data_IF_188365509208
#
_entry.id   IF_188365509208
#
_cell.length_a   1.000
_cell.length_b   1.000
_cell.length_c   1.000
_cell.angle_alpha   90.00
_cell.angle_beta   90.00
_cell.angle_gamma   90.00
#
_symmetry.space_group_name_H-M   'P 1'
#
loop_
_entity.id
_entity.type
_entity.pdbx_description
1 polymer ?
#
# COMPACT_ATOMS: atom_id res chain seq x y z
N UNK A 1 27.42 -6.59 -5.21
CA UNK A 1 26.96 -5.92 -4.81
C UNK A 1 25.69 -6.69 -4.01
N UNK A 2 24.77 -6.51 -2.66
CA UNK A 2 23.94 -6.85 -1.68
C UNK A 2 22.77 -6.27 -2.29
N UNK A 3 21.26 -6.84 -2.91
CA UNK A 3 20.32 -6.62 -2.90
C UNK A 3 19.76 -6.89 -1.61
N UNK A 4 18.69 -5.76 -0.91
CA UNK A 4 17.82 -6.26 -0.10
C UNK A 4 16.66 -7.25 -0.76
N UNK A 5 16.35 -8.09 0.02
CA UNK A 5 14.85 -8.66 -0.65
C UNK A 5 14.25 -8.85 1.33
N UNK A 6 13.25 -8.24 0.96
CA UNK A 6 11.75 -8.28 1.89
C UNK A 6 10.35 -8.78 1.40
N UNK A 7 10.37 -10.22 1.91
CA UNK A 7 9.07 -11.20 2.16
C UNK A 7 7.73 -10.51 2.63
N UNK A 8 6.74 -11.36 2.48
CA UNK A 8 5.56 -10.34 3.33
C UNK A 8 5.56 -10.67 4.76
N UNK A 9 6.19 -11.45 5.46
CA UNK A 9 6.26 -10.84 7.05
C UNK A 9 7.33 -10.27 7.52
N UNK A 10 8.09 -10.14 6.51
CA UNK A 10 9.12 -9.06 7.19
C UNK A 10 8.80 -7.78 7.18
N UNK A 11 7.90 -7.41 5.87
CA UNK A 11 7.39 -6.05 5.63
C UNK A 11 5.69 -5.74 6.65
N UNK A 12 5.00 -6.65 7.11
CA UNK A 12 4.27 -6.85 7.84
C UNK A 12 5.18 -6.37 9.05
N UNK A 13 6.16 -7.01 9.46
CA UNK A 13 7.27 -6.47 10.48
C UNK A 13 8.04 -5.20 10.85
N UNK A 14 8.12 -4.67 9.86
CA UNK A 14 9.21 -3.88 9.78
C UNK A 14 8.60 -1.94 9.53
N UNK A 15 7.23 -2.56 9.15
CA UNK A 15 6.58 -1.21 8.55
C UNK A 15 4.69 -0.65 9.42
N UNK A 16 5.36 -0.84 11.08
CA UNK A 16 4.56 -0.11 12.07
C UNK A 16 3.68 0.96 11.55
N UNK A 17 2.09 0.50 11.45
CA UNK A 17 0.82 1.54 10.64
C UNK A 17 1.32 2.94 10.99
N UNK A 18 1.54 3.24 12.73
CA UNK A 18 1.39 4.19 12.81
C UNK A 18 2.44 5.17 12.18
N UNK A 19 3.79 4.83 12.19
CA UNK A 19 5.17 5.36 11.53
C UNK A 19 4.46 5.50 9.88
N UNK A 20 4.03 4.54 9.40
CA UNK A 20 3.68 4.45 8.05
C UNK A 20 2.69 5.68 7.30
N UNK A 21 1.47 5.88 8.86
CA UNK A 21 0.86 7.06 8.29
C UNK A 21 1.33 8.68 8.61
N UNK A 22 2.55 8.70 9.38
CA UNK A 22 3.06 9.91 9.32
C UNK A 22 4.40 10.10 7.78
N UNK A 23 4.78 9.09 7.65
CA UNK A 23 5.28 8.57 6.29
C UNK A 23 4.72 8.93 5.37
N UNK A 24 3.27 8.76 5.04
CA UNK A 24 2.39 9.20 3.94
C UNK A 24 2.34 10.85 3.95
N UNK A 25 2.02 11.21 5.05
CA UNK A 25 1.78 12.86 5.69
C UNK A 25 3.44 13.48 4.76
N UNK A 26 4.46 12.71 4.94
CA UNK A 26 5.60 13.62 4.67
C UNK A 26 5.65 13.34 3.29
N UNK A 27 5.31 12.00 2.25
CA UNK A 27 5.04 11.83 0.99
C UNK A 27 4.10 13.07 0.65
N UNK A 28 2.81 12.78 0.91
CA UNK A 28 2.35 13.64 0.01
C UNK A 28 2.50 15.00 -0.06
N UNK A 29 3.04 15.65 1.35
CA UNK A 29 3.74 17.01 1.64
C UNK A 29 4.82 17.41 0.56
N UNK A 30 5.72 16.42 0.61
CA UNK A 30 6.60 16.13 -0.97
C UNK A 30 6.16 16.17 -2.18
N UNK A 31 5.18 15.27 -2.14
CA UNK A 31 4.66 15.42 -3.67
C UNK A 31 3.84 16.95 -4.15
N UNK A 32 3.51 17.41 -3.14
CA UNK A 32 2.06 18.56 -3.31
C UNK A 32 3.46 19.73 -3.25
N UNK A 33 4.73 19.90 -3.14
CA UNK A 33 5.98 20.75 -3.18
C UNK A 33 6.73 20.33 -4.90
N UNK A 34 5.87 19.60 -5.39
CA UNK A 34 7.03 19.03 -6.57
C UNK A 34 8.53 18.36 -6.58
N UNK A 35 8.66 17.70 -5.26
CA UNK A 35 9.41 16.75 -5.03
C UNK A 35 9.58 15.49 -6.00
N UNK A 36 8.48 15.01 -6.44
CA UNK A 36 8.35 13.84 -7.11
C UNK A 36 8.02 13.78 -8.83
N UNK A 37 8.31 12.77 -9.18
CA UNK A 37 8.46 12.71 -10.83
C UNK A 37 7.32 11.17 -10.80
N UNK A 38 6.02 11.52 -11.22
CA UNK A 38 5.39 10.13 -10.99
C UNK A 38 4.39 10.44 -12.03
N UNK A 39 5.03 9.53 -13.41
CA UNK A 39 4.07 9.42 -14.04
C UNK A 39 2.94 8.37 -13.76
N UNK A 40 1.90 8.75 -14.89
CA UNK A 40 0.86 7.70 -14.82
C UNK A 40 1.18 6.43 -15.11
N UNK A 41 0.83 5.39 -14.39
CA UNK A 41 0.76 4.25 -14.16
C UNK A 41 0.27 3.55 -15.73
N UNK A 42 1.45 2.72 -15.74
CA UNK A 42 1.00 1.43 -17.17
C UNK A 42 0.47 0.34 -17.03
N UNK A 43 -0.35 0.19 -17.66
CA UNK A 43 -1.77 -1.07 -17.72
C UNK A 43 -0.72 -2.01 -18.41
N UNK A 44 -0.46 -3.08 -18.67
CA UNK A 44 -0.66 -4.45 -19.88
C UNK A 44 -1.54 -4.89 -19.42
N UNK A 45 -2.71 -5.50 -20.18
CA UNK A 45 -3.62 -6.21 -20.37
C UNK A 45 -4.01 -6.87 -21.94
N UNK A 46 -2.91 -8.01 -21.96
CA UNK A 46 -3.29 -8.96 -23.15
C UNK A 46 -4.61 -9.34 -23.54
N UNK A 47 -5.20 -9.62 -24.29
CA UNK A 47 -6.63 -10.05 -24.78
C UNK A 47 -6.67 -11.67 -23.89
N UNK A 48 -5.63 -12.46 -23.53
CA UNK A 48 -6.14 -13.62 -23.24
C UNK A 48 -5.30 -13.77 -21.79
N UNK A 49 -5.09 -12.87 -21.50
CA UNK A 49 -5.18 -12.78 -19.75
C UNK A 49 -5.97 -12.75 -18.70
N UNK A 50 -6.34 -13.29 -17.80
CA UNK A 50 -7.34 -13.57 -16.62
C UNK A 50 -7.18 -12.13 -15.87
N UNK A 51 -5.73 -11.50 -16.31
CA UNK A 51 -5.64 -10.90 -15.23
C UNK A 51 -4.88 -9.34 -15.78
N UNK A 52 -4.22 -8.49 -14.91
CA UNK A 52 -3.44 -7.13 -15.43
C UNK A 52 -2.18 -7.26 -15.06
N UNK A 53 -0.90 -6.56 -15.13
CA UNK A 53 -0.44 -6.39 -14.69
C UNK A 53 0.02 -4.56 -14.59
N UNK A 54 0.18 -3.90 -13.63
CA UNK A 54 0.72 -2.78 -13.46
C UNK A 54 1.84 -2.09 -13.17
N UNK A 55 2.45 -1.18 -13.82
CA UNK A 55 3.79 -0.84 -13.77
C UNK A 55 3.56 0.41 -13.33
N UNK A 56 4.37 0.85 -11.97
CA UNK A 56 3.62 1.89 -11.39
C UNK A 56 5.33 2.77 -10.43
N UNK A 57 5.87 3.98 -11.93
CA UNK A 57 7.25 3.96 -11.34
C UNK A 57 6.89 5.57 -10.86
N UNK A 58 8.08 5.65 -10.20
CA UNK A 58 8.29 6.90 -9.50
C UNK A 58 9.95 7.38 -9.16
N UNK A 59 9.90 8.75 -9.39
CA UNK A 59 11.82 9.20 -8.79
C UNK A 59 11.07 10.45 -7.34
N UNK A 60 11.55 10.07 -6.47
CA UNK A 60 11.62 11.21 -5.37
C UNK A 60 13.14 12.04 -5.66
N UNK A 61 12.88 13.01 -5.69
CA UNK A 61 14.44 14.49 -5.96
C UNK A 61 14.42 14.39 -4.50
N UNK A 62 15.47 15.56 -4.15
CA UNK A 62 16.31 15.64 -2.78
C UNK A 62 17.57 14.96 -2.26
N UNK A 63 17.94 15.41 -0.94
CA UNK A 63 19.82 14.52 -0.53
C UNK A 63 19.84 13.42 -0.51
N UNK A 64 18.58 12.46 -1.00
CA UNK A 64 18.99 10.85 -1.20
C UNK A 64 18.04 10.63 -2.28
N UNK A 65 18.38 10.82 -3.41
CA UNK A 65 17.59 10.60 -4.88
C UNK A 65 17.37 8.79 -4.88
N UNK A 66 15.53 8.70 -5.22
CA UNK A 66 15.51 7.06 -5.17
C UNK A 66 14.53 7.06 -6.06
N UNK A 67 14.86 6.05 -7.27
CA UNK A 67 13.62 5.57 -8.31
C UNK A 67 13.32 4.35 -7.51
N UNK A 68 12.09 4.35 -7.38
CA UNK A 68 10.88 3.56 -6.94
C UNK A 68 9.75 2.99 -8.26
N UNK A 69 9.94 1.33 -8.84
CA UNK A 69 9.12 0.57 -9.71
C UNK A 69 8.19 -0.24 -8.53
N UNK A 70 6.79 0.07 -8.63
CA UNK A 70 5.83 -1.03 -8.52
C UNK A 70 5.52 -1.73 -9.47
N UNK A 71 5.77 -3.23 -9.47
CA UNK A 71 5.69 -3.99 -10.92
C UNK A 71 4.40 -4.67 -10.08
N UNK A 72 3.04 -5.24 -10.33
CA UNK A 72 2.25 -5.74 -9.61
C UNK A 72 1.28 -6.34 -10.79
N UNK A 73 1.12 -7.72 -10.53
CA UNK A 73 -0.38 -8.74 -11.39
C UNK A 73 -1.48 -8.46 -10.31
N UNK A 74 -2.57 -8.47 -10.99
CA UNK A 74 -4.14 -8.61 -10.31
C UNK A 74 -4.48 -9.42 -10.55
N UNK A 75 -4.91 -10.80 -10.17
CA UNK A 75 -5.61 -11.20 -10.47
C UNK A 75 -6.82 -11.81 -9.44
N UNK A 76 -7.97 -11.49 -9.70
CA UNK A 76 -9.09 -11.42 -9.05
C UNK A 76 -9.51 -12.95 -8.42
N UNK A 77 -9.03 -13.92 -9.71
CA UNK A 77 -9.46 -14.80 -9.16
C UNK A 77 -8.80 -16.35 -8.01
N UNK A 78 -7.24 -15.29 -7.63
CA UNK A 78 -6.72 -15.88 -6.47
C UNK A 78 -7.11 -15.97 -5.53
N UNK A 79 -8.23 -15.45 -5.29
CA UNK A 79 -8.63 -15.81 -3.41
C UNK A 79 -9.61 -17.30 -3.59
N UNK A 80 -9.99 -18.07 -4.92
CA UNK A 80 -10.39 -18.90 -4.68
C UNK A 80 -9.72 -20.21 -4.70
N UNK A 81 -8.15 -19.69 -4.98
CA UNK A 81 -6.97 -20.92 -4.87
C UNK A 81 -5.98 -20.76 -3.46
N UNK A 82 -6.70 -19.73 -2.50
CA UNK A 82 -5.90 -19.24 -1.20
C UNK A 82 -4.87 -18.22 -1.80
N UNK A 83 -4.26 -17.48 -2.36
CA UNK A 83 -3.78 -16.61 -3.11
C UNK A 83 -4.10 -15.03 -3.03
N UNK A 84 -3.47 -14.39 -2.82
CA UNK A 84 -3.24 -12.63 -2.74
C UNK A 84 -3.29 -12.75 -4.25
N UNK A 85 -4.75 -11.63 -4.29
CA UNK A 85 -5.12 -11.36 -5.63
C UNK A 85 -3.89 -10.24 -6.49
N UNK A 86 -2.96 -9.59 -5.33
CA UNK A 86 -2.01 -8.69 -5.91
C UNK A 86 -0.76 -9.56 -5.95
N UNK A 87 -0.03 -9.88 -6.68
CA UNK A 87 1.40 -10.22 -6.66
C UNK A 87 2.28 -9.64 -7.59
N UNK A 88 3.54 -9.32 -6.80
CA UNK A 88 4.77 -8.80 -7.79
C UNK A 88 5.57 -8.19 -6.51
N UNK A 89 6.68 -7.17 -6.70
CA UNK A 89 7.21 -6.54 -6.23
C UNK A 89 7.69 -5.11 -6.11
N UNK A 90 7.82 -4.48 -5.53
CA UNK A 90 8.35 -3.03 -5.57
C UNK A 90 9.76 -3.18 -4.92
N UNK A 91 10.40 -2.69 -6.14
CA UNK A 91 11.79 -2.37 -6.51
C UNK A 91 12.63 -0.83 -6.36
N UNK A 92 12.94 -0.91 -5.74
CA UNK A 92 14.25 0.52 -5.23
C UNK A 92 14.99 0.67 -5.47
N UNK A 93 15.71 1.49 -6.50
CA UNK A 93 16.72 2.21 -7.13
C UNK A 93 17.84 3.50 -6.65
N UNK A 94 18.62 3.27 -6.06
CA UNK A 94 19.58 4.53 -5.96
C UNK A 94 19.42 6.22 -6.83
N UNK A 95 19.08 6.88 -6.48
CA UNK A 95 18.74 7.85 -7.61
C UNK A 95 19.67 8.64 -7.95
N UNK A 96 20.72 8.26 -7.75
CA UNK A 96 22.46 8.76 -7.91
C UNK A 96 22.96 7.44 -8.89
N UNK A 97 22.65 6.67 -8.93
CA UNK A 97 23.97 5.53 -9.16
C UNK A 97 23.16 4.67 -10.69
N UNK A 98 21.69 4.21 -9.89
CA UNK A 98 20.80 3.48 -10.60
C UNK A 98 20.77 2.20 -9.84
N UNK A 99 22.11 1.56 -9.21
CA UNK A 99 21.95 0.41 -8.29
C UNK A 99 20.86 0.09 -7.87
N UNK A 100 20.27 -1.58 -7.67
CA UNK A 100 19.38 -1.44 -6.96
C UNK A 100 19.24 -1.79 -5.60
N UNK A 101 18.93 -1.66 -5.09
CA UNK A 101 18.90 -1.49 -3.15
C UNK A 101 17.75 -2.67 -2.60
N UNK A 102 16.54 -2.69 -3.15
CA UNK A 102 15.87 -3.52 -2.73
C UNK A 102 14.21 -4.04 -3.47
N UNK A 103 14.30 -5.28 -2.94
CA UNK A 103 13.22 -5.73 -3.54
C UNK A 103 12.17 -6.17 -2.56
N UNK A 104 10.99 -5.86 -2.84
CA UNK A 104 10.30 -5.51 -0.85
C UNK A 104 8.82 -5.94 -2.18
N UNK A 105 8.11 -7.42 -1.28
CA UNK A 105 6.76 -7.59 -1.45
C UNK A 105 5.93 -6.93 -1.90
N UNK A 106 5.30 -6.80 -3.14
CA UNK A 106 4.36 -5.69 -3.12
C UNK A 106 2.70 -5.92 -2.61
N UNK A 107 2.49 -6.94 -2.07
CA UNK A 107 1.01 -7.76 -1.11
C UNK A 107 1.28 -6.62 -0.18
N UNK A 108 2.14 -7.20 0.58
CA UNK A 108 2.03 -6.53 1.79
C UNK A 108 2.01 -5.03 2.14
N UNK A 109 3.38 -4.37 1.47
CA UNK A 109 3.11 -2.68 1.47
C UNK A 109 1.99 -2.53 0.90
N UNK A 110 1.82 -3.19 -0.28
CA UNK A 110 0.36 -2.25 -1.21
C UNK A 110 -0.53 -2.01 0.07
N UNK A 111 -1.03 -3.51 0.94
CA UNK A 111 -1.92 -3.01 1.89
C UNK A 111 -1.99 -2.20 3.25
N UNK A 112 -0.30 -2.00 3.49
CA UNK A 112 -0.32 -1.09 4.54
C UNK A 112 -0.02 0.39 3.73
N UNK A 113 0.62 0.29 2.74
CA UNK A 113 0.36 1.93 2.86
C UNK A 113 -0.68 2.77 2.08
N UNK A 114 -1.86 1.85 1.72
CA UNK A 114 -3.20 2.05 1.20
C UNK A 114 -3.94 2.32 2.68
N UNK A 115 -3.75 1.41 3.39
CA UNK A 115 -4.30 1.55 5.19
C UNK A 115 -3.72 2.70 5.26
N UNK A 116 -2.39 3.04 5.71
CA UNK A 116 -1.96 4.37 5.85
C UNK A 116 -2.53 5.81 5.46
N UNK A 117 -2.29 5.61 3.91
CA UNK A 117 -3.04 7.15 3.31
C UNK A 117 -4.61 6.99 3.62
N UNK A 118 -5.62 5.96 3.99
CA UNK A 118 -6.40 6.23 4.45
C UNK A 118 -6.52 6.55 6.33
N UNK A 119 -6.00 6.17 6.64
CA UNK A 119 -5.64 7.06 8.02
C UNK A 119 -5.74 7.92 8.32
N UNK A 120 -4.26 8.77 7.50
CA UNK A 120 -4.41 9.98 7.10
C UNK A 120 -5.03 11.09 6.73
N UNK A 121 -6.05 10.47 5.99
CA UNK A 121 -7.22 10.95 5.25
C UNK A 121 -7.95 11.09 6.48
N UNK A 122 -8.02 10.15 7.08
CA UNK A 122 -9.20 10.38 8.27
C UNK A 122 -8.45 11.07 8.99
N UNK A 123 -7.69 11.05 10.01
CA UNK A 123 -6.55 11.86 10.60
C UNK A 123 -7.11 13.28 10.57
N UNK A 124 -6.93 13.68 9.41
CA UNK A 124 -6.74 14.98 8.61
C UNK A 124 -8.82 15.35 8.81
N UNK A 125 -9.55 15.06 8.26
CA UNK A 125 -10.58 15.22 7.38
C UNK A 125 -12.17 14.39 8.50
N UNK A 126 -11.55 13.80 9.39
CA UNK A 126 -12.87 13.09 10.03
C UNK A 126 -12.93 14.25 11.43
N UNK A 127 -14.13 13.66 11.96
CA UNK A 127 -14.46 14.65 13.17
C UNK A 127 -13.56 13.87 14.41
N UNK A 128 -12.54 14.69 15.34
CA UNK A 128 -11.83 14.27 16.57
C UNK A 128 -13.04 13.36 17.31
N UNK A 129 -13.66 13.16 17.47
CA UNK A 129 -15.00 12.10 18.45
C UNK A 129 -15.38 11.27 17.59
N UNK A 130 -14.73 10.88 16.34
CA UNK A 130 -15.42 9.90 15.19
C UNK A 130 -14.97 8.76 15.71
N UNK A 131 -16.42 7.55 16.65
CA UNK A 131 -15.82 6.43 16.98
C UNK A 131 -16.26 5.74 16.38
N UNK A 132 -17.44 5.56 15.43
CA UNK A 132 -18.19 4.46 15.08
C UNK A 132 -17.62 3.86 14.00
N UNK A 133 -17.15 3.28 13.40
CA UNK A 133 -16.38 2.69 12.54
C UNK A 133 -17.44 1.47 11.28
N UNK A 134 -17.74 1.71 10.29
CA UNK A 134 -18.22 0.99 9.82
C UNK A 134 -17.40 0.25 8.25
N UNK A 135 -17.44 -0.91 7.86
CA UNK A 135 -16.25 -1.35 6.65
C UNK A 135 -17.01 -2.54 6.04
N UNK A 136 -17.12 -2.09 4.96
CA UNK A 136 -17.82 -2.54 3.80
C UNK A 136 -16.91 -3.47 2.69
N UNK A 137 -16.84 -5.62 2.75
CA UNK A 137 -16.17 -5.55 2.59
C UNK A 137 -14.93 -6.24 3.46
N UNK A 138 -15.24 -7.86 3.57
CA UNK A 138 -14.21 -8.02 4.71
C UNK A 138 -12.66 -9.11 4.39
N UNK A 139 -12.15 -8.28 3.02
CA UNK A 139 -10.71 -8.78 2.74
C UNK A 139 -9.63 -8.19 3.54
N UNK A 140 -8.39 -8.14 2.71
CA UNK A 140 -7.31 -7.69 2.74
C UNK A 140 -7.12 -6.22 3.63
N UNK A 141 -7.86 -5.61 2.58
CA UNK A 141 -7.60 -4.18 2.79
C UNK A 141 -8.63 -3.76 4.10
N UNK A 142 -9.31 -4.52 4.44
CA UNK A 142 -10.34 -4.62 5.74
C UNK A 142 -9.90 -4.66 7.11
N UNK A 143 -8.72 -5.62 6.82
CA UNK A 143 -7.78 -5.51 8.13
C UNK A 143 -7.02 -4.77 8.34
N UNK A 144 -6.02 -4.18 7.49
CA UNK A 144 -5.14 -3.07 7.49
C UNK A 144 -5.86 -1.92 7.82
N UNK A 145 -6.67 -1.63 7.28
CA UNK A 145 -7.83 -0.16 7.55
C UNK A 145 -8.26 -0.38 8.74
N UNK A 146 -9.06 -1.16 9.55
CA UNK A 146 -9.05 -1.35 10.90
C UNK A 146 -8.23 -1.28 11.53
N UNK A 147 -6.51 -1.07 11.10
CA UNK A 147 -5.69 -0.84 12.25
C UNK A 147 -5.31 0.09 12.01
N UNK A 148 -5.27 0.92 10.67
CA UNK A 148 -5.03 2.15 10.18
C UNK A 148 -5.89 3.19 10.88
N UNK A 149 -7.06 3.11 11.08
CA UNK A 149 -8.39 3.61 11.50
C UNK A 149 -7.98 3.58 13.45
N UNK A 150 -7.90 2.32 13.80
CA UNK A 150 -7.73 2.49 15.30
C UNK A 150 -6.44 3.19 15.70
N UNK A 151 -5.42 3.61 14.75
CA UNK A 151 -4.14 4.41 15.18
C UNK A 151 -4.43 5.74 14.71
N UNK A 152 -5.55 6.50 14.77
CA UNK A 152 -6.02 7.44 14.70
C UNK A 152 -7.46 7.94 15.15
N UNK A 153 -8.32 7.64 15.52
CA UNK A 153 -9.31 7.55 16.30
C UNK A 153 -9.87 6.34 17.47
N UNK A 154 -10.38 7.10 18.56
CA UNK A 154 -10.90 6.28 19.31
C UNK A 154 -11.85 5.44 19.13
N UNK A 155 -11.84 4.06 18.64
CA UNK A 155 -13.19 3.32 18.25
C UNK A 155 -14.15 2.82 19.04
N UNK A 156 -15.20 3.05 19.13
CA UNK A 156 -16.27 2.20 19.82
C UNK A 156 -16.87 1.72 19.48
N UNK A 157 -17.39 1.31 18.37
CA UNK A 157 -18.54 0.21 17.92
C UNK A 157 -17.29 0.29 16.12
N UNK A 158 -17.19 -1.19 15.97
CA UNK A 158 -17.10 -1.61 14.44
C UNK A 158 -18.01 -2.43 13.97
N UNK A 159 -18.58 -1.94 12.88
CA UNK A 159 -19.71 -2.84 11.79
C UNK A 159 -18.99 -3.42 10.86
N UNK A 160 -19.23 -4.84 10.53
CA UNK A 160 -18.68 -4.78 8.87
C UNK A 160 -19.65 -5.80 8.43
N UNK A 161 -19.93 -5.43 7.00
CA UNK A 161 -20.97 -5.88 6.49
C UNK A 161 -19.69 -6.69 5.31
N UNK A 162 -20.08 -7.90 4.65
CA UNK A 162 -19.66 -8.59 3.90
C UNK A 162 -20.28 -9.08 2.87
N UNK A 163 -20.24 -9.73 1.71
CA UNK A 163 -20.75 -10.44 0.60
C UNK A 163 -21.15 -12.35 1.10
N UNK A 164 -19.99 -12.27 1.72
CA UNK A 164 -20.09 -13.70 2.50
C UNK A 164 -19.93 -13.47 4.17
N UNK A 165 -20.46 -14.40 4.97
CA UNK A 165 -20.59 -14.12 6.46
C UNK A 165 -19.13 -14.55 6.86
N UNK A 166 -19.02 -15.70 6.13
CA UNK A 166 -17.47 -16.68 6.62
C UNK A 166 -16.36 -15.52 7.00
N UNK A 167 -16.46 -14.74 6.12
CA UNK A 167 -15.12 -13.43 6.26
C UNK A 167 -15.42 -12.30 6.77
N UNK A 168 -16.30 -11.98 7.48
CA UNK A 168 -16.61 -10.82 8.21
C UNK A 168 -15.99 -10.86 9.74
#
# INVERSE_FOLDING_TARGET
MKILILNHTEVEQLLPMHECIDVMKEAFAALARGEFHQPLRTIVRPPEAKGVMALMPTYRAGKQPLFGLKAICVFSGNAAIGKDAHQGGVIVFDGTTGEPLAIVNASAITAIRTAAVSGLATRLLAREDAGDLAIIGAGVQARTHLVAMACVRKLRRIRVAAGRFANA
#
